data_IF_346680742974
#
_entry.id   IF_346680742974
#
_cell.length_a   1.000
_cell.length_b   1.000
_cell.length_c   1.000
_cell.angle_alpha   90.00
_cell.angle_beta   90.00
_cell.angle_gamma   90.00
#
_symmetry.space_group_name_H-M   'P 1'
#
loop_
_entity.id
_entity.type
_entity.pdbx_description
1 polymer ?
#
# COMPACT_ATOMS: atom_id res chain seq x y z
N UNK A 1 -2.85 31.65 0.89
CA UNK A 1 -2.27 32.55 1.54
C UNK A 1 -1.11 31.63 2.04
N UNK A 2 -0.83 30.26 2.41
CA UNK A 2 0.02 29.38 2.24
C UNK A 2 0.88 28.87 1.35
N UNK A 3 0.27 29.35 0.05
CA UNK A 3 1.15 29.32 -1.19
C UNK A 3 2.15 30.19 -1.70
N UNK A 4 2.66 31.13 -1.02
CA UNK A 4 3.93 31.69 -1.56
C UNK A 4 5.12 31.33 -0.56
N UNK A 5 5.05 30.69 -0.06
CA UNK A 5 6.52 29.83 0.74
C UNK A 5 7.29 29.08 0.05
N UNK A 6 6.86 28.52 -0.56
CA UNK A 6 7.82 26.97 -1.47
C UNK A 6 7.58 27.74 -2.73
N UNK A 7 9.27 27.38 -3.64
CA UNK A 7 9.62 28.17 -4.79
C UNK A 7 9.13 26.75 -5.83
N UNK A 8 7.99 25.80 -5.40
CA UNK A 8 7.51 24.77 -6.12
C UNK A 8 6.05 25.08 -5.82
N UNK A 9 5.07 25.33 -6.88
CA UNK A 9 3.63 25.06 -7.59
C UNK A 9 3.51 23.59 -7.13
N UNK A 10 3.20 22.73 -6.27
CA UNK A 10 2.23 21.91 -6.57
C UNK A 10 0.66 21.90 -6.80
N UNK A 11 0.41 22.19 -8.20
CA UNK A 11 -0.86 21.95 -9.02
C UNK A 11 -0.98 20.64 -8.44
N UNK A 12 -1.72 20.16 -7.19
CA UNK A 12 -2.09 19.10 -6.92
C UNK A 12 -3.09 18.72 -8.27
N UNK A 13 -2.29 17.48 -9.28
CA UNK A 13 -2.77 16.81 -10.11
C UNK A 13 -4.02 15.88 -9.82
N UNK A 14 -5.57 15.93 -9.70
CA UNK A 14 -6.86 15.10 -9.65
C UNK A 14 -6.70 13.91 -9.79
N UNK A 15 -6.88 14.12 -11.51
CA UNK A 15 -6.70 12.93 -12.25
C UNK A 15 -5.43 12.52 -12.00
N UNK A 16 -4.18 12.95 -12.02
CA UNK A 16 -2.71 12.09 -11.28
C UNK A 16 -2.69 11.34 -10.02
N UNK A 17 -3.32 11.70 -9.51
CA UNK A 17 -4.05 11.13 -7.80
C UNK A 17 -4.63 9.98 -8.31
N UNK A 18 -6.14 10.09 -8.82
CA UNK A 18 -6.74 9.20 -9.00
C UNK A 18 -6.68 8.09 -10.30
N UNK A 19 -5.36 8.41 -11.32
CA UNK A 19 -5.11 7.82 -12.04
C UNK A 19 -3.94 6.43 -11.11
N UNK A 20 -2.73 7.01 -10.21
CA UNK A 20 -1.73 6.87 -9.17
C UNK A 20 -2.80 5.75 -8.35
N UNK A 21 -3.96 6.20 -7.90
CA UNK A 21 -4.73 5.27 -7.00
C UNK A 21 -5.11 3.88 -7.73
N UNK A 22 -5.86 4.21 -8.85
CA UNK A 22 -6.05 2.97 -9.69
C UNK A 22 -5.07 1.76 -9.76
N UNK A 23 -4.04 2.30 -10.46
CA UNK A 23 -2.66 1.63 -10.39
C UNK A 23 -2.55 1.03 -8.83
N UNK A 24 -2.36 1.90 -8.16
CA UNK A 24 -1.76 1.14 -6.75
C UNK A 24 -2.91 0.20 -6.11
N UNK A 25 -4.46 0.48 -6.28
CA UNK A 25 -5.06 -0.79 -6.02
C UNK A 25 -4.61 -1.92 -6.82
N UNK A 26 -4.86 -1.66 -8.05
CA UNK A 26 -4.20 -3.24 -9.27
C UNK A 26 -3.44 -3.54 -8.71
N UNK A 27 -2.28 -2.87 -8.13
CA UNK A 27 -0.79 -3.64 -8.00
C UNK A 27 -1.34 -4.38 -6.73
N UNK A 28 -1.69 -3.84 -5.55
CA UNK A 28 -2.22 -4.17 -4.06
C UNK A 28 -2.88 -5.58 -4.66
N UNK A 29 -3.73 -5.67 -5.03
CA UNK A 29 -4.88 -6.92 -5.58
C UNK A 29 -4.03 -7.60 -6.57
N UNK A 30 -3.28 -7.66 -7.76
CA UNK A 30 -2.77 -8.62 -8.88
C UNK A 30 -1.34 -9.45 -8.07
N UNK A 31 -0.63 -8.31 -6.55
CA UNK A 31 0.23 -8.75 -6.01
C UNK A 31 -0.24 -9.39 -4.29
N UNK A 32 -1.28 -10.03 -4.32
CA UNK A 32 -1.50 -10.31 -3.16
C UNK A 32 -0.38 -11.13 -2.16
N UNK A 33 0.69 -12.13 -2.86
CA UNK A 33 1.07 -12.80 -2.13
C UNK A 33 2.63 -11.47 -1.61
N UNK A 34 2.95 -11.01 -2.35
CA UNK A 34 3.62 -9.37 -2.25
C UNK A 34 3.57 -8.97 -1.26
N UNK A 35 2.14 -8.48 -1.12
CA UNK A 35 1.09 -7.70 -0.03
C UNK A 35 1.76 -8.65 1.56
N UNK A 36 1.15 -9.57 1.71
CA UNK A 36 1.13 -10.77 2.34
C UNK A 36 2.62 -10.27 3.12
N UNK A 37 3.74 -10.96 1.94
CA UNK A 37 5.29 -10.68 2.55
C UNK A 37 5.31 -9.42 3.39
N UNK A 38 5.16 -8.15 2.19
CA UNK A 38 5.20 -6.59 3.03
C UNK A 38 4.62 -6.86 4.19
N UNK A 39 3.56 -7.12 4.36
CA UNK A 39 2.84 -7.13 5.95
C UNK A 39 3.58 -7.89 6.80
N UNK A 40 4.16 -9.09 6.55
CA UNK A 40 4.95 -9.55 7.79
C UNK A 40 6.37 -9.31 7.44
N UNK A 41 7.06 -8.74 6.95
CA UNK A 41 8.06 -7.91 7.16
C UNK A 41 8.04 -6.33 8.01
N UNK A 42 6.67 -5.39 7.36
CA UNK A 42 6.69 -4.56 8.57
C UNK A 42 6.34 -4.84 9.96
N UNK A 43 5.49 -6.14 10.10
CA UNK A 43 5.38 -6.50 11.50
C UNK A 43 6.28 -7.06 12.16
N UNK A 44 6.81 -7.88 11.92
CA UNK A 44 8.35 -8.14 12.19
C UNK A 44 9.31 -6.80 12.39
N UNK A 45 9.29 -5.91 11.91
CA UNK A 45 10.41 -4.70 12.17
C UNK A 45 9.65 -3.91 13.02
N UNK A 46 8.45 -3.82 13.28
CA UNK A 46 7.27 -3.33 14.16
C UNK A 46 7.71 -4.09 15.91
N UNK A 47 7.67 -5.09 15.64
CA UNK A 47 7.71 -5.84 16.99
C UNK A 47 9.37 -6.14 17.25
N UNK A 48 10.19 -5.57 16.86
CA UNK A 48 11.74 -5.24 16.58
C UNK A 48 11.84 -3.76 17.29
N UNK A 49 11.45 -3.19 16.94
CA UNK A 49 11.64 -1.56 16.89
C UNK A 49 10.78 -1.57 18.94
N UNK A 50 9.80 -2.11 18.62
CA UNK A 50 9.30 -2.04 20.04
C UNK A 50 10.00 -2.83 20.95
N UNK A 51 10.43 -3.72 20.86
CA UNK A 51 11.46 -4.58 21.93
C UNK A 51 12.58 -3.98 22.16
N UNK A 52 13.27 -3.00 21.43
CA UNK A 52 14.17 -2.32 21.35
C UNK A 52 14.18 -1.31 22.13
N UNK A 53 12.89 -0.56 22.07
CA UNK A 53 12.17 0.36 23.08
C UNK A 53 12.33 0.11 24.94
N UNK A 54 12.30 -1.44 24.95
CA UNK A 54 12.09 -1.75 26.52
C UNK A 54 13.60 -2.12 27.07
N UNK A 55 13.60 -1.81 28.44
CA UNK A 55 15.05 -2.22 29.06
C UNK A 55 14.75 -3.44 30.33
N UNK A 56 13.36 -3.46 30.40
CA UNK A 56 12.72 -4.42 31.10
C UNK A 56 11.90 -5.36 30.49
N UNK A 57 12.32 -6.97 31.19
CA UNK A 57 10.77 -7.93 30.67
C UNK A 57 9.59 -7.61 31.11
N UNK A 58 9.38 -7.23 32.17
CA UNK A 58 8.01 -7.32 32.77
C UNK A 58 7.07 -6.77 32.48
N UNK A 59 7.05 -5.03 31.91
CA UNK A 59 6.08 -4.30 31.52
C UNK A 59 5.69 -4.41 30.22
N UNK A 60 6.77 -5.52 29.25
CA UNK A 60 6.57 -5.86 27.96
C UNK A 60 5.08 -7.19 27.63
N UNK A 61 5.36 -7.85 28.95
CA UNK A 61 4.43 -9.24 28.51
C UNK A 61 3.04 -8.63 29.32
N UNK A 62 3.38 -7.41 30.08
CA UNK A 62 1.52 -6.66 30.55
C UNK A 62 0.40 -6.83 29.05
N UNK A 63 1.65 -6.24 28.62
CA UNK A 63 0.93 -5.37 27.34
C UNK A 63 0.60 -5.70 26.21
N UNK A 64 1.69 -6.92 25.92
CA UNK A 64 2.09 -7.98 24.73
C UNK A 64 1.37 -8.15 23.74
N UNK A 65 -0.35 -8.51 24.34
CA UNK A 65 -1.48 -9.13 23.29
C UNK A 65 -1.98 -7.84 22.67
N UNK A 66 -1.93 -6.56 23.39
CA UNK A 66 -2.67 -5.35 23.04
C UNK A 66 -1.98 -4.52 21.75
N UNK A 67 -1.00 -4.69 22.23
CA UNK A 67 0.49 -3.93 20.94
C UNK A 67 0.90 -4.94 19.85
N UNK A 68 0.62 -6.08 20.27
CA UNK A 68 1.19 -7.45 18.91
C UNK A 68 0.15 -6.96 17.96
N UNK A 69 -1.20 -6.82 18.14
CA UNK A 69 -2.46 -6.54 17.18
C UNK A 69 -2.21 -5.43 16.63
N UNK A 70 -1.80 -3.90 17.39
CA UNK A 70 -1.85 -2.64 16.64
C UNK A 70 -0.81 -2.99 15.83
N UNK A 71 0.29 -3.45 16.02
CA UNK A 71 1.89 -3.52 14.78
C UNK A 71 1.09 -4.29 14.36
N UNK A 72 0.55 -5.74 13.88
CA UNK A 72 0.12 -5.96 12.71
C UNK A 72 -1.16 -5.22 11.91
N UNK A 73 -1.96 -4.34 12.83
CA UNK A 73 -2.91 -3.30 12.08
C UNK A 73 -2.29 -2.39 11.42
N UNK A 74 -0.83 -1.53 12.15
CA UNK A 74 -0.08 -0.90 11.60
C UNK A 74 0.64 -1.13 10.13
N UNK A 75 1.38 -2.86 10.32
CA UNK A 75 1.77 -3.46 9.46
C UNK A 75 1.23 -3.06 7.69
N UNK A 76 -0.44 -3.18 7.87
CA UNK A 76 -1.48 -3.53 7.16
C UNK A 76 -1.63 -2.82 6.49
N UNK A 77 -1.74 -1.36 7.12
CA UNK A 77 -1.97 -0.18 6.58
C UNK A 77 -0.60 0.27 5.86
N UNK A 78 0.16 0.53 6.56
CA UNK A 78 2.07 0.85 6.15
C UNK A 78 2.19 -0.09 5.01
N UNK A 79 1.51 -1.11 4.73
CA UNK A 79 2.37 -2.36 3.37
C UNK A 79 1.33 -0.93 2.18
N UNK A 80 0.64 -0.75 2.39
CA UNK A 80 -0.19 0.18 1.16
C UNK A 80 0.57 1.36 0.08
N UNK A 81 2.11 1.66 1.30
CA UNK A 81 2.39 2.44 0.61
C UNK A 81 3.35 2.28 -0.28
N UNK A 82 4.31 1.43 -0.10
CA UNK A 82 4.91 1.05 -1.40
C UNK A 82 3.87 0.65 -2.72
N UNK A 83 3.12 0.08 -2.44
CA UNK A 83 2.01 -0.03 -3.76
C UNK A 83 1.41 1.60 -3.99
N UNK A 84 1.43 2.48 -3.62
CA UNK A 84 0.93 3.80 -3.72
C UNK A 84 2.44 4.38 -4.27
N UNK A 85 3.09 4.12 -4.11
CA UNK A 85 4.15 4.36 -4.78
C UNK A 85 4.78 4.01 -6.37
N UNK A 86 4.42 2.79 -6.45
CA UNK A 86 4.92 2.25 -7.95
C UNK A 86 3.54 2.67 -8.29
N UNK A 87 2.38 2.17 -8.11
CA UNK A 87 1.36 3.09 -8.52
C UNK A 87 1.45 4.48 -9.22
N UNK A 88 1.70 5.23 -8.73
CA UNK A 88 2.15 6.48 -9.34
C UNK A 88 3.28 6.45 -10.19
N UNK A 89 4.07 5.88 -9.70
CA UNK A 89 5.55 5.60 -11.07
C UNK A 89 4.68 5.25 -12.36
N UNK A 90 3.77 4.04 -12.00
CA UNK A 90 3.13 3.31 -13.59
C UNK A 90 2.26 4.59 -13.92
N UNK A 91 1.20 5.03 -12.90
CA UNK A 91 0.31 6.24 -13.81
C UNK A 91 1.17 7.45 -14.42
N UNK A 92 2.35 7.42 -13.97
CA UNK A 92 3.15 8.52 -14.92
C UNK A 92 3.84 8.23 -15.80
N UNK A 93 4.81 6.95 -15.74
CA UNK A 93 4.85 6.22 -17.00
C UNK A 93 4.01 5.91 -18.06
N UNK A 94 2.68 5.35 -17.72
CA UNK A 94 2.01 5.39 -18.61
C UNK A 94 1.28 6.43 -19.26
N UNK A 95 1.27 7.95 -18.29
CA UNK A 95 0.76 9.43 -18.72
C UNK A 95 2.02 9.49 -19.62
N UNK A 96 3.19 9.89 -19.56
CA UNK A 96 4.44 9.54 -20.10
C UNK A 96 4.59 9.09 -21.80
N UNK A 97 3.94 7.93 -22.07
CA UNK A 97 3.95 7.13 -22.89
C UNK A 97 2.98 7.41 -23.93
N UNK A 98 1.57 7.25 -23.53
CA UNK A 98 0.63 7.64 -24.18
C UNK A 98 -0.35 8.25 -23.60
N UNK A 99 -0.01 9.05 -22.81
CA UNK A 99 -1.05 10.02 -22.56
C UNK A 99 -2.05 9.91 -21.41
N UNK A 100 -2.71 10.73 -20.74
CA UNK A 100 -3.45 10.94 -19.48
C UNK A 100 -4.63 10.09 -20.01
N UNK A 101 -4.91 10.45 -20.78
CA UNK A 101 -6.73 9.08 -20.95
C UNK A 101 -6.08 7.65 -20.43
N UNK A 102 -5.14 7.76 -21.46
CA UNK A 102 -4.71 5.99 -21.11
C UNK A 102 -4.19 5.03 -19.98
N UNK A 103 -3.65 6.30 -19.39
CA UNK A 103 -3.12 6.22 -17.84
C UNK A 103 -4.15 5.31 -17.16
N UNK A 104 -5.66 6.20 -17.01
CA UNK A 104 -6.40 6.26 -16.08
C UNK A 104 -7.24 4.63 -17.00
N UNK A 105 -7.58 4.80 -18.25
CA UNK A 105 -8.28 3.44 -18.66
C UNK A 105 -7.27 1.91 -18.45
N UNK A 106 -6.18 2.39 -18.79
CA UNK A 106 -5.26 1.23 -18.33
C UNK A 106 -5.94 0.87 -16.73
N UNK A 107 -5.47 1.85 -15.77
CA UNK A 107 -5.46 1.35 -14.81
C UNK A 107 -7.02 0.75 -14.37
N UNK A 108 -7.77 1.42 -14.80
CA UNK A 108 -9.13 0.89 -14.26
C UNK A 108 -9.30 -0.41 -15.24
N UNK A 109 -8.71 -0.67 -16.03
CA UNK A 109 -8.91 -2.11 -16.61
C UNK A 109 -8.15 -3.20 -15.54
N UNK A 110 -6.74 -2.91 -15.23
CA UNK A 110 -6.13 -3.63 -13.96
C UNK A 110 -6.99 -3.48 -13.08
N UNK A 111 -7.66 -2.66 -12.61
CA UNK A 111 -8.42 -2.96 -11.53
C UNK A 111 -9.39 -3.76 -11.94
N UNK A 112 -10.43 -3.88 -12.65
CA UNK A 112 -10.85 -5.06 -13.04
C UNK A 112 -10.38 -6.43 -12.88
N UNK A 113 -9.16 -7.01 -13.82
CA UNK A 113 -8.57 -7.86 -13.93
C UNK A 113 -7.76 -8.36 -12.66
N UNK A 114 -7.29 -7.58 -12.29
CA UNK A 114 -6.99 -8.28 -10.58
C UNK A 114 -7.65 -8.15 -9.80
N UNK A 115 -8.84 -7.14 -9.85
CA UNK A 115 -9.97 -7.73 -9.05
C UNK A 115 -10.48 -9.38 -8.76
N UNK A 116 -10.64 -9.40 -10.64
CA UNK A 116 -11.37 -10.93 -10.78
C UNK A 116 -10.20 -12.29 -10.59
N UNK A 117 -9.16 -11.52 -10.96
CA UNK A 117 -8.22 -12.70 -10.13
C UNK A 117 -7.90 -12.63 -8.76
N UNK A 118 -8.24 -12.25 -8.27
CA UNK A 118 -8.20 -11.95 -6.79
C UNK A 118 -9.39 -12.86 -6.20
N UNK A 119 -10.50 -12.46 -6.62
CA UNK A 119 -11.63 -13.18 -6.19
C UNK A 119 -11.42 -14.49 -6.61
N UNK A 120 -10.70 -15.15 -7.58
CA UNK A 120 -10.49 -15.95 -8.38
C UNK A 120 -9.45 -16.90 -7.79
N UNK A 121 -8.35 -16.36 -6.85
CA UNK A 121 -7.57 -16.63 -6.03
C UNK A 121 -8.29 -17.68 -5.13
N UNK A 122 -9.00 -16.85 -3.87
CA UNK A 122 -9.40 -16.98 -3.09
C UNK A 122 -10.40 -17.90 -2.95
N UNK A 123 -11.57 -18.13 -3.88
CA UNK A 123 -12.06 -19.40 -4.26
C UNK A 123 -11.57 -20.43 -4.50
N UNK A 124 -10.39 -20.38 -4.85
CA UNK A 124 -9.69 -21.42 -5.55
C UNK A 124 -8.36 -22.12 -4.43
N UNK A 125 -8.52 -21.26 -3.46
CA UNK A 125 -7.83 -22.04 -2.03
C UNK A 125 -8.91 -22.17 -0.72
N UNK A 126 -9.12 -23.77 -0.93
CA UNK A 126 -10.14 -24.08 -0.15
C UNK A 126 -9.98 -23.95 1.59
N UNK A 127 -10.79 -23.28 2.14
CA UNK A 127 -10.83 -23.04 3.62
C UNK A 127 -10.73 -24.35 4.14
N UNK A 128 -9.57 -24.72 5.03
CA UNK A 128 -9.40 -25.88 6.03
C UNK A 128 -10.10 -25.28 7.27
#
# INVERSE_FOLDING_TARGET
MLTDILPFSFDLDTVAIAGASLWSLALYLGFSPVSEWIIEQLNRWFNFAERSLYTSKSEFEKTRQARESQNAFYASVFSIIPFLVIGALCNWGVELSLGRSWAISMGILACIGCGVYELGRRDGNPSD
#
